data_IF_921249879823
#
_entry.id   IF_921249879823
#
_cell.length_a   1.000
_cell.length_b   1.000
_cell.length_c   1.000
_cell.angle_alpha   90.00
_cell.angle_beta   90.00
_cell.angle_gamma   90.00
#
_symmetry.space_group_name_H-M   'P 1'
#
loop_
_entity.id
_entity.type
_entity.pdbx_description
1 polymer ?
#
# COMPACT_ATOMS: atom_id res chain seq x y z
N UNK A 1 26.62 26.25 10.13
CA UNK A 1 26.17 24.83 9.63
C UNK A 1 25.38 24.58 8.46
N UNK A 2 25.88 24.10 7.30
CA UNK A 2 24.67 23.78 6.30
C UNK A 2 23.33 23.03 6.37
N UNK A 3 22.08 23.96 6.38
CA UNK A 3 20.96 23.06 6.62
C UNK A 3 21.01 21.99 5.76
N UNK A 4 20.12 20.86 5.77
CA UNK A 4 20.31 20.02 4.65
C UNK A 4 19.13 20.45 3.87
N UNK A 5 19.39 20.18 2.40
CA UNK A 5 18.77 20.79 1.19
C UNK A 5 17.66 19.68 1.60
N UNK A 6 16.61 19.81 1.40
CA UNK A 6 15.08 19.30 1.58
C UNK A 6 15.47 18.96 0.27
N UNK A 7 15.94 17.81 -0.62
CA UNK A 7 15.38 18.00 -2.51
C UNK A 7 13.99 17.15 -2.12
N UNK A 8 12.69 18.37 -2.35
CA UNK A 8 11.33 18.05 -2.98
C UNK A 8 11.70 17.05 -4.42
N UNK A 9 11.16 16.00 -3.83
CA UNK A 9 10.68 14.58 -4.35
C UNK A 9 9.37 14.61 -4.87
N UNK A 10 9.15 15.70 -6.12
CA UNK A 10 7.75 15.93 -6.90
C UNK A 10 7.24 14.46 -7.45
N UNK A 11 5.98 14.17 -7.20
CA UNK A 11 4.73 12.94 -7.49
C UNK A 11 4.66 13.75 -9.03
N UNK A 12 4.85 13.57 -10.01
CA UNK A 12 4.63 13.90 -11.38
C UNK A 12 3.79 13.77 -12.02
N UNK A 13 2.67 12.95 -11.69
CA UNK A 13 1.71 12.31 -12.14
C UNK A 13 0.16 12.64 -11.61
N UNK A 14 -0.55 13.09 -12.83
CA UNK A 14 -2.16 12.75 -12.16
C UNK A 14 -2.67 11.89 -12.05
N UNK A 15 -3.95 12.40 -11.16
CA UNK A 15 -4.83 10.50 -10.79
C UNK A 15 -4.90 9.44 -11.84
N UNK A 16 -5.13 9.40 -13.23
CA UNK A 16 -5.47 8.79 -14.05
C UNK A 16 -3.87 8.10 -14.37
N UNK A 17 -3.10 8.37 -14.12
CA UNK A 17 -1.65 8.55 -14.26
C UNK A 17 -1.23 7.25 -13.40
N UNK A 18 -1.16 7.43 -11.98
CA UNK A 18 -0.85 6.34 -10.95
C UNK A 18 -1.58 4.91 -11.13
N UNK A 19 -2.67 5.08 -11.10
CA UNK A 19 -3.51 3.53 -11.60
C UNK A 19 -2.78 2.85 -12.56
N UNK A 20 -2.81 3.71 -14.19
CA UNK A 20 -2.13 2.99 -15.19
C UNK A 20 -0.50 2.89 -14.65
N UNK A 21 0.36 3.82 -14.39
CA UNK A 21 1.75 3.21 -13.52
C UNK A 21 1.33 1.81 -12.75
N UNK A 22 0.75 1.95 -11.89
CA UNK A 22 0.69 0.57 -10.96
C UNK A 22 0.08 -0.65 -11.43
N UNK A 23 -0.66 -0.29 -12.69
CA UNK A 23 -1.24 -2.08 -13.45
C UNK A 23 -0.16 -2.43 -14.29
N UNK A 24 0.66 -0.92 -15.26
CA UNK A 24 1.52 -1.59 -16.30
C UNK A 24 2.86 -2.07 -15.24
N UNK A 25 2.91 -1.65 -14.17
CA UNK A 25 4.02 -2.40 -12.91
C UNK A 25 3.90 -3.87 -13.26
N UNK A 26 2.73 -4.57 -12.59
CA UNK A 26 2.09 -5.14 -12.14
C UNK A 26 2.18 -6.41 -13.81
N UNK A 27 1.63 -5.69 -14.50
CA UNK A 27 1.60 -6.66 -16.23
C UNK A 27 3.17 -6.90 -16.28
N UNK A 28 3.86 -5.81 -16.36
CA UNK A 28 5.40 -5.99 -15.87
C UNK A 28 5.84 -7.07 -15.57
N UNK A 29 5.52 -7.17 -14.32
CA UNK A 29 5.69 -8.38 -12.76
C UNK A 29 5.34 -9.46 -13.43
N UNK A 30 4.31 -9.24 -13.84
CA UNK A 30 3.81 -10.73 -14.40
C UNK A 30 4.52 -11.32 -15.18
N UNK A 31 4.68 -10.53 -16.48
CA UNK A 31 5.70 -11.10 -17.46
C UNK A 31 7.06 -11.94 -17.06
N UNK A 32 8.06 -11.09 -16.43
CA UNK A 32 8.89 -11.36 -15.71
C UNK A 32 8.71 -13.07 -15.31
N UNK A 33 7.70 -13.01 -13.81
CA UNK A 33 7.29 -14.24 -13.25
C UNK A 33 7.06 -15.54 -14.19
N UNK A 34 6.05 -15.24 -15.37
CA UNK A 34 5.71 -16.06 -16.46
C UNK A 34 7.21 -16.60 -17.20
N UNK A 35 7.99 -15.75 -17.47
CA UNK A 35 9.16 -16.32 -17.92
C UNK A 35 9.94 -17.16 -17.08
N UNK A 36 10.04 -16.86 -15.80
CA UNK A 36 10.91 -17.66 -14.83
C UNK A 36 10.19 -18.92 -14.48
N UNK A 37 8.96 -18.97 -14.22
CA UNK A 37 8.40 -20.12 -13.93
C UNK A 37 8.06 -20.99 -15.01
N UNK A 38 8.13 -20.34 -16.53
CA UNK A 38 8.20 -21.04 -17.80
C UNK A 38 9.19 -21.73 -17.91
N UNK A 39 10.47 -21.58 -17.12
CA UNK A 39 11.68 -22.37 -16.97
C UNK A 39 11.92 -23.09 -16.58
N UNK A 40 10.95 -23.53 -16.08
CA UNK A 40 11.13 -24.37 -14.31
C UNK A 40 11.64 -23.83 -13.21
N UNK A 41 11.45 -22.53 -12.68
CA UNK A 41 11.82 -21.96 -11.78
C UNK A 41 11.54 -22.87 -10.30
N UNK A 42 12.57 -22.45 -9.05
CA UNK A 42 11.89 -22.73 -7.80
C UNK A 42 10.97 -22.54 -7.58
N UNK A 43 10.77 -23.30 -5.98
CA UNK A 43 9.29 -22.85 -5.17
C UNK A 43 8.81 -21.22 -5.50
N UNK A 44 10.11 -20.97 -4.79
CA UNK A 44 10.77 -18.99 -4.37
C UNK A 44 9.20 -18.24 -5.65
N UNK A 45 9.43 -19.04 -7.06
CA UNK A 45 8.97 -18.11 -8.46
C UNK A 45 7.39 -18.48 -7.96
N UNK A 46 6.58 -19.50 -7.09
CA UNK A 46 5.41 -19.77 -6.86
C UNK A 46 5.02 -19.01 -5.79
N UNK A 47 5.98 -18.39 -4.69
CA UNK A 47 5.24 -17.60 -3.39
C UNK A 47 5.83 -16.21 -4.34
N UNK A 48 6.85 -15.65 -4.69
CA UNK A 48 6.37 -14.32 -5.82
C UNK A 48 4.97 -14.21 -6.28
N UNK A 49 4.49 -15.28 -6.74
CA UNK A 49 3.36 -15.32 -7.75
C UNK A 49 2.18 -14.81 -6.63
N UNK A 50 2.28 -15.39 -6.00
CA UNK A 50 1.24 -15.21 -4.88
C UNK A 50 1.15 -13.65 -4.19
N UNK A 51 1.92 -13.50 -3.81
CA UNK A 51 2.48 -12.07 -3.76
C UNK A 51 2.29 -11.05 -4.69
N UNK A 52 2.50 -11.41 -5.61
CA UNK A 52 1.59 -10.38 -7.30
C UNK A 52 0.18 -10.60 -7.33
N UNK A 53 0.21 -11.86 -6.88
CA UNK A 53 -2.20 -11.94 -6.91
C UNK A 53 -2.27 -11.27 -6.14
N UNK A 54 -1.84 -11.22 -4.94
CA UNK A 54 -3.01 -10.64 -4.07
C UNK A 54 -2.59 -8.82 -4.14
N UNK A 55 -1.80 -8.67 -4.82
CA UNK A 55 -1.26 -6.92 -5.12
C UNK A 55 -2.38 -6.77 -5.64
N UNK A 56 -2.23 -7.83 -6.93
CA UNK A 56 -3.45 -7.13 -7.87
C UNK A 56 -4.96 -6.99 -7.30
N UNK A 57 -4.85 -8.40 -6.62
CA UNK A 57 -6.57 -8.46 -5.78
C UNK A 57 -7.05 -6.88 -5.13
N UNK A 58 -5.66 -6.63 -4.68
CA UNK A 58 -5.90 -4.83 -4.16
C UNK A 58 -6.32 -4.06 -4.87
N UNK A 59 -5.39 -3.99 -5.88
CA UNK A 59 -5.39 -2.72 -6.89
C UNK A 59 -6.29 -2.31 -7.76
N UNK A 60 -7.11 -3.97 -8.18
CA UNK A 60 -8.02 -4.05 -9.14
C UNK A 60 -9.81 -3.35 -7.84
N UNK A 61 -9.28 -3.78 -6.54
CA UNK A 61 -10.48 -3.30 -5.77
C UNK A 61 -10.34 -1.73 -5.14
N UNK A 62 -8.96 -1.24 -5.41
CA UNK A 62 -9.00 0.09 -5.18
C UNK A 62 -9.70 0.73 -6.54
N UNK A 63 -9.54 0.10 -7.57
CA UNK A 63 -10.07 0.93 -9.02
C UNK A 63 -11.48 0.74 -9.42
N UNK A 64 -12.06 -0.19 -8.60
CA UNK A 64 -13.79 -0.37 -8.87
C UNK A 64 -14.15 0.51 -7.72
N UNK A 65 -13.40 0.75 -6.80
CA UNK A 65 -13.95 1.92 -5.46
C UNK A 65 -13.86 3.76 -6.40
N UNK A 66 -12.83 3.55 -7.21
CA UNK A 66 -13.56 4.77 -7.99
C UNK A 66 -14.17 4.72 -8.98
N UNK A 67 -14.94 6.01 -9.69
CA UNK A 67 -15.50 6.36 -10.86
C UNK A 67 -15.04 5.54 -11.96
N UNK A 68 -14.72 4.68 -12.73
CA UNK A 68 -14.63 3.47 -13.29
C UNK A 68 -15.96 3.14 -14.38
N UNK A 69 -16.01 3.87 -15.11
CA UNK A 69 -17.16 3.53 -16.37
C UNK A 69 -17.06 2.05 -16.60
N UNK A 70 -15.89 1.36 -16.17
CA UNK A 70 -15.54 -0.05 -16.84
C UNK A 70 -15.17 -0.93 -15.21
N UNK A 71 -16.02 -1.62 -14.29
CA UNK A 71 -15.95 -2.29 -13.49
C UNK A 71 -14.56 -3.22 -13.53
N UNK A 72 -13.36 -3.16 -13.25
CA UNK A 72 -12.29 -4.14 -13.11
C UNK A 72 -13.22 -5.46 -12.32
N UNK A 73 -12.08 -6.87 -13.37
CA UNK A 73 -12.70 -7.87 -13.60
C UNK A 73 -12.30 -8.69 -11.58
N UNK A 74 -13.35 -9.71 -11.13
CA UNK A 74 -12.73 -10.34 -10.01
C UNK A 74 -11.84 -11.29 -10.60
N UNK A 75 -10.46 -11.34 -9.97
CA UNK A 75 -9.24 -12.38 -9.91
C UNK A 75 -9.44 -13.32 -9.44
N UNK A 76 -9.57 -14.69 -9.59
CA UNK A 76 -9.76 -15.97 -8.89
C UNK A 76 -9.75 -16.14 -8.17
N UNK A 77 -9.93 -16.26 -6.70
CA UNK A 77 -9.18 -16.68 -5.45
C UNK A 77 -8.34 -18.40 -5.83
N UNK A 78 -7.33 -18.03 -5.78
CA UNK A 78 -5.65 -19.54 -5.96
C UNK A 78 -6.82 -19.62 -4.71
N UNK A 79 -7.16 -20.50 -3.98
CA UNK A 79 -7.26 -21.49 -2.91
C UNK A 79 -6.16 -22.45 -3.71
N UNK A 80 -5.37 -23.12 -2.59
CA UNK A 80 -4.19 -23.89 -3.06
C UNK A 80 -3.04 -23.60 -3.49
N UNK A 81 -1.85 -24.34 -3.25
CA UNK A 81 -0.63 -24.31 -3.57
C UNK A 81 -0.88 -25.17 -5.28
N UNK A 82 -0.64 -24.20 -6.08
CA UNK A 82 -0.90 -25.13 -7.30
C UNK A 82 0.31 -25.17 -7.90
N UNK A 83 0.54 -26.42 -8.71
CA UNK A 83 2.15 -26.98 -9.31
C UNK A 83 1.97 -26.45 -10.57
N UNK A 84 3.17 -26.27 -11.50
CA UNK A 84 2.87 -26.47 -12.35
C UNK A 84 2.32 -25.60 -13.23
N UNK A 85 1.62 -26.72 -14.39
CA UNK A 85 1.05 -26.13 -15.11
C UNK A 85 0.05 -25.16 -15.05
N UNK A 86 -0.67 -25.49 -14.00
CA UNK A 86 -1.86 -24.52 -13.25
C UNK A 86 -1.23 -23.44 -12.77
N UNK A 87 -0.40 -23.18 -12.05
CA UNK A 87 0.03 -21.68 -11.95
C UNK A 87 0.13 -21.27 -13.31
N UNK A 88 1.04 -21.45 -14.34
CA UNK A 88 1.40 -21.12 -15.32
C UNK A 88 0.02 -20.06 -15.90
N UNK A 89 -1.12 -20.73 -16.27
CA UNK A 89 -2.06 -20.85 -16.69
C UNK A 89 -3.43 -19.80 -15.93
N UNK A 90 -3.22 -20.12 -14.83
CA UNK A 90 -4.12 -18.89 -13.48
C UNK A 90 -2.76 -17.02 -13.80
N UNK A 91 -1.15 -17.43 -13.86
CA UNK A 91 -1.03 -16.15 -14.28
C UNK A 91 -1.09 -15.75 -15.65
N UNK A 92 -0.99 -16.84 -16.48
CA UNK A 92 -1.28 -16.21 -17.98
C UNK A 92 -2.99 -15.11 -18.01
N UNK A 93 -3.91 -16.41 -17.24
CA UNK A 93 -5.40 -15.38 -17.10
C UNK A 93 -5.68 -13.65 -16.52
N UNK A 94 -4.89 -13.79 -15.44
CA UNK A 94 -4.61 -13.26 -14.61
C UNK A 94 -3.61 -11.46 -15.22
N UNK A 95 -2.58 -11.58 -16.25
CA UNK A 95 -2.01 -10.72 -16.98
C UNK A 95 -2.92 -10.44 -17.85
N UNK A 96 -3.73 -11.52 -18.73
CA UNK A 96 -4.97 -10.92 -19.63
C UNK A 96 -5.61 -10.21 -18.87
N UNK A 97 -5.82 -10.40 -17.71
CA UNK A 97 -7.33 -9.49 -17.14
C UNK A 97 -6.59 -7.91 -16.83
N UNK A 98 -5.71 -7.68 -16.08
CA UNK A 98 -4.69 -6.86 -16.16
C UNK A 98 -4.50 -6.12 -17.30
N UNK A 99 -3.91 -6.46 -18.57
CA UNK A 99 -4.15 -5.86 -19.21
C UNK A 99 -5.84 -5.24 -20.20
N UNK A 100 -6.29 -6.34 -20.01
CA UNK A 100 -7.82 -5.65 -20.34
C UNK A 100 -8.19 -4.38 -19.89
N UNK A 101 -8.13 -4.23 -17.87
CA UNK A 101 -8.46 -3.36 -17.40
C UNK A 101 -7.35 -2.15 -17.75
N UNK A 102 -6.27 -2.80 -18.06
CA UNK A 102 -5.18 -1.00 -18.89
C UNK A 102 -5.50 -0.49 -20.27
N UNK A 103 -5.98 -1.47 -21.07
CA UNK A 103 -6.95 -1.07 -21.99
C UNK A 103 -7.93 -0.11 -21.70
N UNK A 104 -8.65 -0.61 -21.07
CA UNK A 104 -9.91 0.33 -20.60
C UNK A 104 -9.78 1.68 -20.01
N UNK A 105 -8.51 1.61 -19.04
CA UNK A 105 -8.03 3.49 -18.38
C UNK A 105 -7.54 4.08 -19.36
N UNK A 106 -7.27 3.88 -20.88
CA UNK A 106 -6.29 4.66 -22.03
C UNK A 106 -7.27 6.17 -22.69
N UNK A 107 -7.09 7.06 -21.77
CA UNK A 107 -7.28 8.07 -21.62
C UNK A 107 -5.58 8.47 -21.71
N UNK A 108 -5.20 7.61 -22.33
CA UNK A 108 -3.19 7.91 -21.77
C UNK A 108 -2.64 7.80 -23.61
N UNK A 109 -2.17 9.16 -24.33
CA UNK A 109 -1.86 9.13 -25.54
C UNK A 109 -1.14 8.12 -25.84
N UNK A 110 -0.69 7.35 -26.88
CA UNK A 110 0.37 6.30 -26.93
C UNK A 110 1.85 6.93 -26.95
N UNK A 111 2.07 8.50 -27.19
CA UNK A 111 3.42 8.73 -26.87
C UNK A 111 4.12 8.94 -25.17
N UNK A 112 2.76 8.25 -24.23
CA UNK A 112 3.02 8.36 -23.12
C UNK A 112 3.46 7.00 -22.92
N UNK A 113 3.27 6.28 -23.39
CA UNK A 113 3.29 4.81 -23.16
C UNK A 113 4.98 4.31 -23.10
N UNK A 114 5.37 5.11 -23.98
CA UNK A 114 7.31 4.83 -24.16
C UNK A 114 7.53 5.92 -23.16
N UNK A 115 7.00 6.63 -22.48
CA UNK A 115 7.41 8.03 -21.30
C UNK A 115 7.02 7.28 -19.61
N UNK A 116 6.18 6.35 -19.68
CA UNK A 116 5.90 6.00 -18.42
C UNK A 116 7.60 4.92 -18.59
N UNK A 117 8.69 5.91 -18.19
CA UNK A 117 9.24 5.45 -16.99
C UNK A 117 8.86 5.77 -15.92
N UNK A 118 8.76 5.00 -15.29
CA UNK A 118 8.39 4.57 -13.48
C UNK A 118 9.51 4.83 -13.16
N UNK A 119 9.53 6.31 -12.84
CA UNK A 119 10.90 6.57 -12.05
C UNK A 119 10.92 6.09 -11.04
N UNK A 120 11.63 4.98 -10.31
CA UNK A 120 11.49 4.32 -9.48
C UNK A 120 11.96 5.62 -7.85
N UNK A 121 11.90 6.45 -8.79
CA UNK A 121 12.38 7.86 -7.38
C UNK A 121 10.75 8.36 -6.45
N UNK A 122 9.60 7.68 -7.30
CA UNK A 122 8.32 7.73 -7.10
C UNK A 122 8.56 8.05 -5.45
N UNK A 123 7.95 8.79 -4.52
CA UNK A 123 7.70 8.34 -3.30
C UNK A 123 7.00 7.48 -2.95
N UNK A 124 7.00 6.16 -2.78
CA UNK A 124 6.58 5.37 -2.17
C UNK A 124 5.82 5.67 -0.66
N UNK A 125 4.49 5.52 -0.46
CA UNK A 125 3.92 5.42 1.20
C UNK A 125 3.68 4.23 1.88
N UNK A 126 4.39 3.35 2.94
CA UNK A 126 3.67 2.45 3.47
C UNK A 126 2.40 2.71 4.39
N UNK A 127 1.54 1.97 4.05
CA UNK A 127 -0.01 1.71 5.03
C UNK A 127 0.52 0.70 5.83
N UNK A 128 0.70 0.81 6.80
CA UNK A 128 0.35 -0.34 7.73
C UNK A 128 -1.04 -0.51 8.35
N UNK A 129 -1.40 -1.26 8.61
CA UNK A 129 -3.11 -1.50 8.77
C UNK A 129 -3.42 -3.31 9.87
N UNK A 130 -4.17 -3.25 10.34
CA UNK A 130 -5.22 -4.57 11.24
C UNK A 130 -6.35 -5.22 10.12
N UNK A 131 -6.99 -5.14 10.95
CA UNK A 131 -8.31 -5.97 10.10
C UNK A 131 -8.85 -4.91 9.22
N UNK A 132 -8.68 -3.63 9.46
CA UNK A 132 -9.74 -3.02 9.05
C UNK A 132 -9.68 -2.42 7.73
N UNK A 133 -10.08 -3.21 6.52
CA UNK A 133 -10.06 -3.29 4.93
C UNK A 133 -10.34 -1.62 4.47
N UNK A 134 -11.30 -1.55 5.10
CA UNK A 134 -12.12 -0.25 4.40
C UNK A 134 -11.66 1.02 4.80
N UNK A 135 -10.89 1.81 5.98
CA UNK A 135 -9.68 2.19 6.52
C UNK A 135 -8.42 2.25 5.39
N UNK A 136 -8.01 1.06 5.89
CA UNK A 136 -6.58 0.95 4.73
C UNK A 136 -7.44 1.48 3.05
N UNK A 137 -8.21 0.95 2.93
CA UNK A 137 -8.52 1.28 1.18
C UNK A 137 -8.55 2.94 0.94
N UNK A 138 -9.24 3.39 2.11
CA UNK A 138 -9.85 4.99 2.20
C UNK A 138 -8.44 5.47 2.13
N UNK A 139 -7.49 5.54 2.86
CA UNK A 139 -6.05 5.93 2.49
C UNK A 139 -5.51 5.57 1.55
N UNK A 140 -5.24 4.52 0.92
CA UNK A 140 -4.70 3.92 -0.31
C UNK A 140 -5.44 5.04 -1.44
N UNK A 141 -6.59 4.96 -1.67
CA UNK A 141 -7.08 5.56 -2.60
C UNK A 141 -6.76 7.15 -2.61
N UNK A 142 -6.83 7.92 -1.19
CA UNK A 142 -6.74 8.99 -0.61
C UNK A 142 -5.01 9.73 -1.13
N UNK A 143 -4.06 8.71 -1.05
CA UNK A 143 -3.07 8.49 -1.73
C UNK A 143 -2.36 8.68 -2.69
N UNK A 144 -3.41 7.74 -3.51
CA UNK A 144 -3.15 7.42 -5.15
C UNK A 144 -4.17 8.90 -5.69
N UNK A 145 -4.89 9.49 -5.51
CA UNK A 145 -5.29 10.44 -5.27
C UNK A 145 -4.58 11.99 -5.31
N UNK A 146 -3.78 11.70 -4.53
CA UNK A 146 -2.27 12.67 -4.48
C UNK A 146 -1.36 12.69 -5.51
N UNK A 147 -1.86 11.28 -6.15
CA UNK A 147 -0.11 10.83 -7.24
C UNK A 147 0.70 9.80 -6.56
N UNK A 148 0.57 9.10 -5.18
CA UNK A 148 1.82 8.83 -4.41
C UNK A 148 1.57 7.55 -4.62
N UNK A 149 2.59 6.96 -4.20
CA UNK A 149 2.01 5.34 -4.31
C UNK A 149 2.11 4.45 -2.92
N UNK A 150 1.25 4.10 -3.07
CA UNK A 150 0.47 3.17 -1.33
C UNK A 150 1.48 1.80 -1.22
N UNK A 151 1.82 1.63 -0.31
CA UNK A 151 2.56 0.07 -0.24
C UNK A 151 1.80 -0.05 0.65
N UNK A 152 1.20 -1.73 0.64
CA UNK A 152 0.03 -2.30 0.96
C UNK A 152 0.59 -3.65 1.70
N UNK A 153 1.17 -3.70 3.30
CA UNK A 153 1.92 -5.15 3.41
C UNK A 153 0.33 -5.45 3.67
N UNK A 154 0.24 -7.00 3.80
CA UNK A 154 -0.77 -7.95 4.11
C UNK A 154 -0.12 -8.80 5.03
N UNK A 155 -0.49 -9.21 6.08
CA UNK A 155 -0.25 -10.15 7.55
C UNK A 155 -0.52 -11.63 7.02
N UNK A 156 -1.13 -12.06 6.10
CA UNK A 156 -1.40 -13.14 6.02
C UNK A 156 -0.74 -13.75 4.61
N UNK A 157 -0.08 -12.67 3.78
CA UNK A 157 0.48 -13.27 2.93
C UNK A 157 2.25 -13.37 2.78
N UNK A 158 2.26 -14.71 3.84
CA UNK A 158 3.50 -14.93 4.42
C UNK A 158 4.54 -15.59 3.83
N UNK A 159 4.28 -16.97 2.89
CA UNK A 159 4.90 -17.73 2.62
C UNK A 159 6.22 -18.27 3.57
N UNK A 160 5.86 -17.80 5.00
CA UNK A 160 6.45 -18.27 5.92
C UNK A 160 7.70 -17.45 6.70
N UNK A 161 7.78 -15.95 5.44
CA UNK A 161 8.51 -15.27 6.00
C UNK A 161 7.61 -14.04 7.01
N UNK A 162 8.61 -14.18 7.92
CA UNK A 162 7.90 -13.27 9.41
C UNK A 162 7.95 -11.74 9.05
N UNK A 163 6.91 -11.22 9.76
CA UNK A 163 6.51 -10.11 9.76
C UNK A 163 7.92 -8.92 8.91
N UNK A 164 8.65 -9.21 10.08
CA UNK A 164 10.44 -8.41 10.16
C UNK A 164 10.96 -8.44 8.31
N UNK A 165 11.06 -9.82 8.28
CA UNK A 165 11.27 -9.81 6.61
C UNK A 165 10.72 -8.89 5.88
N UNK A 166 9.30 -8.99 5.75
CA UNK A 166 7.86 -8.59 4.31
C UNK A 166 8.73 -6.80 4.98
N UNK A 167 8.49 -6.35 6.55
CA UNK A 167 8.76 -5.02 6.58
C UNK A 167 10.72 -4.49 5.62
N UNK A 168 10.97 -5.40 6.06
CA UNK A 168 12.79 -5.14 5.68
C UNK A 168 12.79 -5.28 3.91
N UNK A 169 12.18 -5.89 3.06
CA UNK A 169 11.90 -5.86 1.84
C UNK A 169 10.61 -4.71 1.43
N UNK A 170 10.41 -4.17 2.06
CA UNK A 170 9.80 -2.63 1.85
C UNK A 170 9.92 -1.36 2.35
N UNK A 171 11.52 -1.38 2.70
CA UNK A 171 12.31 -0.51 3.77
C UNK A 171 12.47 0.58 2.79
N UNK A 172 12.29 0.69 1.04
CA UNK A 172 12.63 1.56 0.45
C UNK A 172 11.55 2.99 0.58
N UNK A 173 10.52 2.64 1.60
CA UNK A 173 9.28 3.70 1.83
C UNK A 173 10.24 4.90 2.03
N UNK A 174 9.10 6.41 1.88
CA UNK A 174 9.48 7.50 1.63
C UNK A 174 8.41 8.18 3.45
N UNK A 175 7.95 7.51 3.29
CA UNK A 175 6.55 7.77 4.35
C UNK A 175 6.14 6.49 4.98
N UNK A 176 5.51 6.53 6.33
CA UNK A 176 4.27 5.74 6.55
C UNK A 176 3.38 6.50 7.13
N UNK A 177 2.09 5.78 6.64
CA UNK A 177 0.51 5.84 7.61
C UNK A 177 0.58 4.77 8.48
N UNK A 178 0.11 5.11 9.55
CA UNK A 178 -0.29 4.03 10.49
C UNK A 178 -1.35 3.82 11.07
N UNK A 179 -2.55 2.64 10.53
CA UNK A 179 -3.81 2.43 11.30
C UNK A 179 -4.05 1.96 12.07
N UNK A 180 -4.38 2.84 13.40
CA UNK A 180 -4.65 2.43 14.76
C UNK A 180 -5.72 2.23 14.73
N UNK A 181 -6.58 0.71 14.25
CA UNK A 181 -8.26 0.61 14.72
C UNK A 181 -8.26 -0.05 15.76
N UNK A 182 -9.36 -0.49 16.43
CA UNK A 182 -9.60 -1.45 17.47
C UNK A 182 -10.11 -2.92 17.09
N UNK A 183 -9.01 -3.38 16.50
CA UNK A 183 -9.35 -5.13 15.87
C UNK A 183 -9.09 -6.05 16.70
N UNK A 184 -8.88 -5.33 18.08
CA UNK A 184 -8.18 -6.07 19.12
C UNK A 184 -8.87 -5.61 20.54
N UNK A 185 -8.94 -6.52 21.75
CA UNK A 185 -9.47 -5.75 22.77
C UNK A 185 -8.30 -6.15 23.74
N UNK A 186 -7.95 -5.66 25.04
CA UNK A 186 -7.08 -5.16 25.95
C UNK A 186 -6.95 -5.03 27.17
N UNK A 187 -6.56 -5.17 28.40
CA UNK A 187 -6.68 -4.34 29.70
C UNK A 187 -5.04 -4.45 30.15
N UNK A 188 -4.74 -3.86 31.13
CA UNK A 188 -4.15 -4.58 32.18
C UNK A 188 -4.32 -5.09 32.98
N UNK A 189 -3.05 -6.19 33.66
CA UNK A 189 -3.44 -7.28 34.16
C UNK A 189 -3.93 -7.00 35.26
N UNK A 190 -3.65 -6.08 36.09
CA UNK A 190 -4.41 -5.56 37.26
C UNK A 190 -5.65 -5.48 37.17
N UNK A 191 -6.26 -4.88 35.20
CA UNK A 191 -7.99 -4.44 35.14
C UNK A 191 -8.18 -5.62 34.28
N UNK A 192 -8.15 -6.57 34.27
CA UNK A 192 -8.96 -7.52 33.37
C UNK A 192 -10.45 -7.23 33.21
N UNK A 193 -11.17 -6.53 33.76
CA UNK A 193 -12.54 -6.43 33.84
C UNK A 193 -12.93 -4.80 32.83
N UNK A 194 -11.56 -3.91 32.35
CA UNK A 194 -11.91 -2.94 31.91
C UNK A 194 -11.07 -2.98 30.72
N UNK A 195 -11.71 -4.38 29.97
CA UNK A 195 -11.20 -4.45 28.12
C UNK A 195 -11.14 -2.86 27.23
N UNK A 196 -10.52 -2.61 26.61
CA UNK A 196 -10.58 -1.07 26.02
C UNK A 196 -10.22 -2.05 24.66
N UNK A 197 -10.95 -1.02 23.33
CA UNK A 197 -10.22 -1.14 22.21
C UNK A 197 -8.59 -0.85 21.70
N UNK A 198 -8.11 -1.66 21.21
CA UNK A 198 -6.74 -1.48 20.77
C UNK A 198 -6.23 -2.07 19.79
N UNK A 199 -5.18 -1.44 18.85
CA UNK A 199 -4.51 -1.98 17.35
C UNK A 199 -3.90 -3.00 17.63
N UNK A 200 -3.77 -3.76 16.76
CA UNK A 200 -3.10 -4.98 16.88
C UNK A 200 -1.95 -5.13 17.50
N UNK A 201 -0.80 -6.11 17.80
CA UNK A 201 0.32 -5.97 18.65
C UNK A 201 1.36 -5.96 17.30
N UNK A 202 1.04 -6.61 15.99
CA UNK A 202 1.71 -6.17 14.75
C UNK A 202 2.00 -4.70 14.39
N UNK A 203 0.78 -4.20 14.22
CA UNK A 203 0.69 -3.03 13.47
C UNK A 203 1.35 -1.88 14.39
N UNK A 204 1.64 -2.06 16.24
CA UNK A 204 2.51 -2.00 17.26
C UNK A 204 3.83 -2.15 16.56
N UNK A 205 4.04 -2.67 16.47
CA UNK A 205 5.88 -3.67 16.15
C UNK A 205 5.98 -3.22 14.83
N UNK A 206 4.92 -3.02 13.47
CA UNK A 206 5.34 -1.83 12.40
C UNK A 206 5.58 -0.66 12.30
N UNK A 207 4.44 -0.38 13.20
CA UNK A 207 4.64 1.27 13.96
C UNK A 207 5.87 1.87 14.58
N UNK A 208 6.57 1.40 15.30
CA UNK A 208 7.99 0.92 15.83
C UNK A 208 9.15 0.89 14.87
N UNK A 209 8.87 -0.33 14.08
CA UNK A 209 9.69 -0.16 12.64
C UNK A 209 9.95 1.05 12.24
N UNK A 210 8.71 1.52 11.81
CA UNK A 210 8.82 2.51 11.04
C UNK A 210 9.39 4.04 11.21
N UNK A 211 9.07 3.80 12.37
CA UNK A 211 9.89 4.77 13.09
C UNK A 211 11.42 4.90 13.25
N UNK A 212 11.87 3.59 13.38
CA UNK A 212 13.51 3.29 13.42
C UNK A 212 13.90 3.27 12.48
N UNK A 213 13.33 3.28 11.20
CA UNK A 213 13.61 3.24 9.70
C UNK A 213 13.80 4.10 9.07
N UNK A 214 12.33 4.76 9.37
CA UNK A 214 12.14 5.98 8.54
C UNK A 214 12.59 7.47 9.24
N UNK A 215 12.53 7.65 10.41
CA UNK A 215 12.23 8.61 11.24
C UNK A 215 10.85 8.98 11.91
N UNK A 216 10.52 9.79 12.65
CA UNK A 216 9.34 9.95 13.34
C UNK A 216 8.75 10.95 12.32
N UNK A 217 9.08 11.99 12.26
CA UNK A 217 8.60 13.39 10.77
C UNK A 217 8.10 12.48 9.91
N UNK A 218 8.96 11.14 9.33
CA UNK A 218 8.12 10.34 8.08
C UNK A 218 7.05 9.20 8.70
N UNK A 219 6.06 9.33 9.59
CA UNK A 219 5.17 8.65 10.29
C UNK A 219 4.61 9.38 10.79
N UNK A 220 2.95 9.26 10.17
CA UNK A 220 2.16 9.69 10.70
C UNK A 220 1.29 8.66 10.88
N UNK A 221 0.61 8.35 12.42
CA UNK A 221 -0.64 7.31 13.32
C UNK A 221 -1.81 8.00 12.92
N UNK A 222 -2.77 7.47 12.17
CA UNK A 222 -4.37 7.91 12.06
C UNK A 222 -5.04 6.45 12.99
N UNK A 223 -5.35 7.14 13.92
CA UNK A 223 -6.21 6.24 15.17
C UNK A 223 -8.04 6.08 14.93
N UNK A 224 -8.54 5.52 15.64
CA UNK A 224 -10.15 5.51 15.79
C UNK A 224 -10.72 5.81 17.33
N UNK A 225 -11.21 6.68 17.25
CA UNK A 225 -11.46 7.02 18.54
C UNK A 225 -12.07 5.94 19.73
N UNK A 226 -11.33 6.07 20.90
CA UNK A 226 -11.94 5.20 21.72
C UNK A 226 -10.46 4.18 21.97
N UNK A 227 -9.84 4.15 20.97
CA UNK A 227 -8.87 3.42 20.75
C UNK A 227 -7.64 3.63 22.02
N UNK A 228 -6.75 2.45 22.70
CA UNK A 228 -5.74 2.79 23.23
C UNK A 228 -4.91 2.97 22.45
N UNK A 229 -4.03 4.47 22.83
CA UNK A 229 -2.81 4.29 21.99
C UNK A 229 -1.31 4.10 22.71
N UNK A 230 -0.21 4.04 22.35
CA UNK A 230 0.86 3.57 23.13
C UNK A 230 1.56 4.68 23.57
N UNK A 231 1.79 4.95 24.72
CA UNK A 231 2.68 6.15 25.77
C UNK A 231 3.33 7.03 24.85
N UNK A 232 4.32 6.20 24.74
CA UNK A 232 6.10 6.53 24.96
C UNK A 232 6.40 6.89 22.95
N UNK A 233 5.58 6.95 22.17
CA UNK A 233 6.08 7.41 20.59
C UNK A 233 6.33 8.81 20.41
N UNK A 234 6.76 9.64 21.49
CA UNK A 234 6.88 11.07 20.99
C UNK A 234 7.01 11.35 19.94
N UNK A 235 6.78 13.02 19.36
CA UNK A 235 7.02 13.21 18.16
C UNK A 235 6.68 12.47 17.07
N UNK A 236 5.90 11.35 17.11
CA UNK A 236 4.93 11.00 15.82
C UNK A 236 3.48 11.68 15.89
N UNK A 237 3.24 12.09 14.77
CA UNK A 237 1.66 13.01 14.54
C UNK A 237 0.81 11.62 14.60
N UNK A 238 -0.08 11.83 15.60
CA UNK A 238 -1.39 10.95 15.81
C UNK A 238 -2.66 12.02 15.35
N UNK A 239 -3.63 11.58 14.70
CA UNK A 239 -4.57 11.95 13.84
C UNK A 239 -5.89 11.04 14.09
N UNK A 240 -6.93 11.82 14.60
CA UNK A 240 -8.20 11.17 14.57
C UNK A 240 -8.03 10.59 13.24
N UNK A 241 -8.95 9.44 12.86
CA UNK A 241 -9.48 8.87 11.94
C UNK A 241 -10.87 9.09 11.56
N UNK A 242 -11.45 10.59 11.40
CA UNK A 242 -12.73 10.78 11.21
C UNK A 242 -13.42 10.14 10.19
N UNK A 243 -14.48 10.07 10.36
CA UNK A 243 -15.68 9.76 9.34
C UNK A 243 -16.26 11.13 8.33
N UNK A 244 -15.60 12.51 9.19
CA UNK A 244 -15.92 13.57 8.26
C UNK A 244 -14.69 14.02 6.87
N UNK A 245 -13.56 13.01 7.33
CA UNK A 245 -12.47 13.06 6.31
C UNK A 245 -11.79 14.39 6.44
N UNK A 246 -11.68 14.88 7.74
CA UNK A 246 -10.76 15.87 8.14
C UNK A 246 -9.26 15.26 8.09
N UNK A 247 -8.95 14.37 8.41
CA UNK A 247 -7.87 13.19 8.54
C UNK A 247 -6.84 13.62 7.44
N UNK A 248 -8.00 13.45 5.94
CA UNK A 248 -7.43 13.62 4.69
C UNK A 248 -5.97 14.99 5.01
N UNK A 249 -6.92 15.98 4.96
CA UNK A 249 -6.15 17.58 4.97
C UNK A 249 -5.16 17.79 6.25
N UNK A 250 -5.40 16.94 7.22
CA UNK A 250 -4.16 17.07 7.91
C UNK A 250 -2.78 15.65 7.38
N UNK A 251 -3.11 14.84 7.06
CA UNK A 251 -2.08 13.74 6.99
C UNK A 251 -1.31 14.27 5.28
N UNK A 252 -2.33 15.27 4.65
CA UNK A 252 -1.23 15.70 3.40
C UNK A 252 -0.52 16.94 3.63
N UNK A 253 -0.86 17.61 4.96
CA UNK A 253 0.38 18.66 5.67
C UNK A 253 2.00 17.56 6.01
N UNK A 254 1.34 16.46 6.34
CA UNK A 254 2.61 15.89 7.09
C UNK A 254 3.30 15.11 5.78
N UNK A 255 2.63 14.90 4.83
CA UNK A 255 3.21 14.65 3.76
C UNK A 255 3.91 15.17 2.81
N UNK A 256 3.37 16.43 2.68
CA UNK A 256 4.70 18.10 2.15
C UNK A 256 5.25 18.08 3.51
N UNK A 257 5.16 18.33 4.52
CA UNK A 257 6.41 18.57 5.47
C UNK A 257 7.25 17.84 5.64
N UNK A 258 7.26 16.63 5.03
CA UNK A 258 7.96 15.57 4.54
C UNK A 258 8.65 15.28 3.44
N UNK A 259 8.41 16.28 2.65
CA UNK A 259 9.13 16.58 1.22
C UNK A 259 8.36 15.89 0.25
N UNK A 260 7.79 14.70 0.54
CA UNK A 260 6.55 14.23 -0.40
C UNK A 260 5.61 15.63 -1.46
N UNK A 261 6.25 15.48 -2.65
CA UNK A 261 5.61 16.87 -3.33
C UNK A 261 4.10 15.99 -4.14
N UNK A 262 3.59 16.65 -4.08
CA UNK A 262 2.20 16.73 -4.50
C UNK A 262 1.40 17.54 -4.98
N UNK A 263 -0.09 17.54 -6.16
CA UNK A 263 -0.28 18.78 -6.28
C UNK A 263 -1.23 19.38 -5.45
N UNK A 264 -1.31 20.55 -5.24
CA UNK A 264 -2.48 20.68 -4.20
C UNK A 264 -4.16 20.79 -4.44
N UNK A 265 -3.45 20.64 -5.71
CA UNK A 265 -5.21 20.76 -5.98
C UNK A 265 -5.96 19.60 -6.27
N UNK A 266 -5.25 18.60 -6.05
CA UNK A 266 -5.75 16.89 -5.79
C UNK A 266 -6.68 16.98 -4.68
N UNK A 267 -6.13 17.64 -3.49
CA UNK A 267 -7.01 18.18 -2.15
C UNK A 267 -8.52 18.38 -2.62
N UNK A 268 -8.16 19.26 -3.51
CA UNK A 268 -10.29 19.44 -3.43
C UNK A 268 -10.89 18.55 -4.20
#
# INVERSE_FOLDING_TARGET
MPTPSHRVIRAGLSRPRVHAVLLLEQIRHGQRLLGDLGRGAPAAAGDEYLAWHEYNQHLLRLLRAGDATHQPPELLHTEHRLAGSALLDDLKAELRALESVATHLDDVPSGVRDRLFVDDRQPKVLVVHGRNVSAREAVARFLMKLGLRPILLDEQAGHGRTLIEKLEGHAPASFAVVLLTGDDVGALASDRRHLRPRARQNVIFELAFSIAHLGRERVCALYEDGVELPSDFRGVEYQPFDGGGAWKSKLARELHAAGLGFDPLNLL
#
